data_IF_270978168917
#
_entry.id   IF_270978168917
#
_cell.length_a   1.000
_cell.length_b   1.000
_cell.length_c   1.000
_cell.angle_alpha   90.00
_cell.angle_beta   90.00
_cell.angle_gamma   90.00
#
_symmetry.space_group_name_H-M   'P 1'
#
loop_
_entity.id
_entity.type
_entity.pdbx_description
1 polymer ?
#
# COMPACT_ATOMS: atom_id res chain seq x y z
N UNK A 1 30.89 -16.48 -18.77
CA UNK A 1 31.91 -15.96 -19.36
C UNK A 1 31.54 -14.29 -18.76
N UNK A 2 33.02 -13.53 -18.10
CA UNK A 2 32.82 -12.24 -17.92
C UNK A 2 33.02 -11.35 -19.28
N UNK A 3 32.20 -10.58 -19.56
CA UNK A 3 32.66 -9.72 -20.60
C UNK A 3 33.36 -8.45 -20.24
N UNK A 4 34.79 -8.11 -20.25
CA UNK A 4 34.64 -6.19 -19.96
C UNK A 4 34.89 -5.71 -21.19
N UNK A 5 33.75 -4.83 -21.15
CA UNK A 5 33.82 -3.46 -22.17
C UNK A 5 34.44 -2.42 -21.47
N UNK A 6 35.60 -2.12 -21.37
CA UNK A 6 36.38 -1.20 -21.22
C UNK A 6 37.36 -0.64 -22.01
N UNK A 7 37.22 0.71 -22.71
CA UNK A 7 38.39 1.32 -23.11
C UNK A 7 37.63 2.89 -23.35
N UNK A 8 39.01 3.48 -22.33
CA UNK A 8 39.21 4.57 -21.62
C UNK A 8 40.92 4.84 -21.51
N UNK A 9 41.80 5.37 -22.72
CA UNK A 9 42.92 5.55 -22.14
C UNK A 9 43.21 6.62 -20.91
N UNK A 10 44.31 6.14 -19.86
CA UNK A 10 44.47 7.29 -18.57
C UNK A 10 45.41 6.10 -17.92
N UNK A 11 46.36 6.69 -17.59
CA UNK A 11 47.10 6.13 -16.88
C UNK A 11 46.62 5.86 -15.15
N UNK A 12 45.34 5.57 -15.05
CA UNK A 12 45.44 5.00 -13.66
C UNK A 12 44.22 3.92 -13.90
N UNK A 13 44.23 2.94 -13.12
CA UNK A 13 44.01 1.52 -13.14
C UNK A 13 42.22 2.25 -13.07
N UNK A 14 41.80 2.17 -14.63
CA UNK A 14 40.20 2.39 -14.88
C UNK A 14 39.35 1.77 -13.26
N UNK A 15 38.21 2.60 -13.09
CA UNK A 15 37.48 2.16 -12.16
C UNK A 15 36.57 0.84 -13.87
N UNK A 16 36.57 -0.53 -13.26
CA UNK A 16 36.06 -0.83 -14.42
C UNK A 16 34.46 -1.06 -13.99
N UNK A 17 33.47 -1.09 -15.59
CA UNK A 17 31.99 -1.28 -15.45
C UNK A 17 32.08 -2.85 -15.03
N UNK A 18 31.55 -2.90 -14.23
CA UNK A 18 31.50 -5.05 -13.83
C UNK A 18 29.62 -5.22 -14.10
N UNK A 19 29.90 -5.93 -15.08
CA UNK A 19 28.58 -6.06 -15.32
C UNK A 19 28.19 -8.28 -15.80
N UNK A 20 27.71 -8.14 -14.21
CA UNK A 20 27.39 -9.65 -14.18
C UNK A 20 26.25 -10.12 -14.01
N UNK A 21 25.57 -11.21 -14.40
CA UNK A 21 24.53 -11.64 -14.06
C UNK A 21 24.93 -12.36 -12.41
N UNK A 22 23.48 -12.31 -11.84
CA UNK A 22 23.79 -12.54 -10.18
C UNK A 22 22.46 -13.73 -10.35
N UNK A 23 23.09 -15.20 -10.07
CA UNK A 23 22.36 -16.29 -9.82
C UNK A 23 22.06 -16.61 -8.16
N UNK A 24 22.25 -16.09 -7.64
CA UNK A 24 21.89 -15.87 -6.09
C UNK A 24 20.46 -16.47 -5.59
N UNK A 25 20.21 -16.95 -4.91
CA UNK A 25 18.87 -16.68 -4.03
C UNK A 25 18.46 -15.34 -3.58
N UNK A 26 17.53 -15.15 -4.42
CA UNK A 26 16.49 -15.45 -5.11
C UNK A 26 15.99 -15.31 -6.47
N UNK A 27 17.11 -15.02 -7.04
CA UNK A 27 17.03 -14.61 -8.16
C UNK A 27 17.62 -15.94 -8.95
N UNK A 28 17.71 -16.93 -8.61
CA UNK A 28 17.78 -18.06 -9.14
C UNK A 28 16.93 -18.47 -10.31
N UNK A 29 16.08 -18.13 -10.51
CA UNK A 29 14.85 -18.08 -11.43
C UNK A 29 14.77 -17.14 -12.61
N UNK A 30 15.22 -16.05 -12.03
CA UNK A 30 15.56 -14.57 -13.00
C UNK A 30 16.68 -14.19 -12.72
N UNK A 31 17.35 -14.56 -13.51
CA UNK A 31 18.75 -13.93 -13.59
C UNK A 31 19.05 -12.03 -13.93
N UNK A 32 19.85 -11.89 -12.94
CA UNK A 32 19.88 -10.06 -12.99
C UNK A 32 21.05 -9.68 -13.46
N UNK A 33 21.07 -8.81 -14.55
CA UNK A 33 21.81 -8.22 -14.49
C UNK A 33 22.59 -6.69 -14.01
N UNK A 34 23.17 -7.26 -13.10
CA UNK A 34 24.04 -6.20 -12.44
C UNK A 34 25.01 -5.36 -13.01
N UNK A 35 25.07 -4.37 -13.22
CA UNK A 35 25.83 -2.92 -13.37
C UNK A 35 26.41 -2.12 -12.41
N UNK A 36 27.73 -2.44 -12.07
CA UNK A 36 28.15 -2.54 -10.60
C UNK A 36 29.58 -1.15 -11.00
N UNK A 37 29.35 0.24 -10.54
CA UNK A 37 30.49 1.08 -10.49
C UNK A 37 31.67 0.71 -9.24
N UNK A 38 32.73 -0.11 -10.03
CA UNK A 38 34.20 -0.25 -8.99
C UNK A 38 35.00 0.87 -9.18
N UNK A 39 35.03 1.28 -7.76
CA UNK A 39 35.82 2.48 -7.64
C UNK A 39 36.56 1.89 -6.26
N UNK A 40 37.96 2.44 -6.44
CA UNK A 40 38.69 2.50 -5.10
C UNK A 40 38.68 3.38 -4.21
N UNK A 41 37.60 3.89 -4.25
CA UNK A 41 37.72 5.38 -3.63
C UNK A 41 35.88 4.93 -2.63
N UNK A 42 35.81 5.33 -2.01
CA UNK A 42 35.05 5.21 -0.69
C UNK A 42 32.95 5.43 -1.32
N UNK A 43 33.34 6.34 -2.24
CA UNK A 43 32.24 7.08 -2.96
C UNK A 43 32.47 6.65 -4.69
N UNK A 44 30.88 5.91 -5.32
CA UNK A 44 31.03 6.04 -6.50
C UNK A 44 29.21 6.07 -6.89
N UNK A 45 29.06 6.96 -7.62
CA UNK A 45 27.88 7.03 -8.57
C UNK A 45 27.48 6.15 -9.68
N UNK A 46 26.50 5.52 -9.76
CA UNK A 46 26.23 5.34 -10.90
C UNK A 46 24.65 6.28 -11.87
N UNK A 47 25.43 6.84 -12.77
CA UNK A 47 23.97 8.18 -13.28
C UNK A 47 23.68 6.80 -14.53
N UNK A 48 22.40 6.24 -14.78
CA UNK A 48 21.39 5.56 -15.85
C UNK A 48 20.52 6.91 -16.70
N UNK A 49 21.33 7.97 -17.88
CA UNK A 49 20.69 8.48 -18.62
C UNK A 49 20.37 8.06 -19.84
N UNK A 50 19.07 8.03 -19.88
CA UNK A 50 18.49 7.97 -21.29
C UNK A 50 18.99 9.22 -22.34
N UNK A 51 19.26 8.27 -23.39
CA UNK A 51 19.43 9.41 -24.85
C UNK A 51 18.11 9.55 -24.93
N UNK A 52 17.97 11.17 -25.09
CA UNK A 52 16.78 11.94 -25.34
C UNK A 52 15.71 11.29 -24.78
N UNK A 53 14.74 10.99 -25.35
CA UNK A 53 13.18 10.59 -24.99
C UNK A 53 12.93 9.36 -24.57
N UNK A 54 14.55 8.41 -24.27
CA UNK A 54 14.36 7.53 -23.60
C UNK A 54 13.93 7.24 -22.32
N UNK A 55 13.14 5.97 -21.66
CA UNK A 55 13.07 5.42 -20.25
C UNK A 55 13.82 4.71 -19.94
N UNK A 56 13.85 4.57 -18.56
CA UNK A 56 14.16 3.55 -17.70
C UNK A 56 13.20 2.55 -17.86
N UNK A 57 12.97 1.41 -18.12
CA UNK A 57 12.13 0.52 -17.76
C UNK A 57 12.47 -0.54 -17.32
N UNK A 58 11.61 -1.13 -16.62
CA UNK A 58 11.99 -2.59 -15.50
C UNK A 58 10.47 -2.65 -14.71
N UNK A 59 10.88 -4.18 -14.69
CA UNK A 59 9.56 -4.63 -13.90
C UNK A 59 9.23 -3.74 -12.45
N UNK A 60 10.75 -3.66 -11.82
CA UNK A 60 11.15 -2.74 -10.64
C UNK A 60 11.73 -2.36 -10.38
N UNK A 61 11.61 -0.91 -9.70
CA UNK A 61 12.67 -0.04 -9.28
C UNK A 61 12.91 -0.10 -7.68
N UNK A 62 14.43 -0.83 -7.44
CA UNK A 62 14.83 -0.95 -6.30
C UNK A 62 15.71 -0.36 -5.46
N UNK A 63 16.30 -0.25 -4.64
CA UNK A 63 18.00 0.40 -4.07
C UNK A 63 18.24 -0.51 -3.47
N UNK A 64 18.08 -2.02 -3.81
CA UNK A 64 18.87 -2.97 -2.99
C UNK A 64 18.49 -4.37 -4.41
N UNK A 65 19.61 -5.28 -5.11
CA UNK A 65 19.15 -6.15 -5.43
C UNK A 65 18.33 -7.13 -3.95
N UNK A 66 17.33 -7.78 -4.31
CA UNK A 66 17.17 -9.10 -3.25
C UNK A 66 18.11 -10.29 -3.60
N UNK A 67 18.03 -10.50 -1.98
CA UNK A 67 18.68 -11.71 -1.68
C UNK A 67 18.35 -12.38 -0.54
N UNK A 68 17.13 -12.46 -0.48
CA UNK A 68 16.03 -13.06 0.80
C UNK A 68 17.00 -13.08 2.18
N UNK A 69 17.49 -12.12 2.40
CA UNK A 69 18.18 -12.06 4.04
C UNK A 69 17.74 -10.82 4.54
N UNK A 70 17.61 -10.26 5.33
CA UNK A 70 17.89 -8.76 6.14
C UNK A 70 18.29 -7.79 5.36
N UNK A 71 19.46 -7.92 4.79
CA UNK A 71 19.97 -6.74 4.25
C UNK A 71 19.65 -5.89 3.18
N UNK A 72 19.23 -7.23 1.92
CA UNK A 72 18.35 -6.97 0.78
C UNK A 72 17.07 -7.38 0.35
N UNK A 73 16.72 -8.20 1.47
CA UNK A 73 15.34 -8.48 1.48
C UNK A 73 14.63 -9.57 0.30
N UNK A 74 13.27 -9.86 0.38
CA UNK A 74 12.60 -10.82 -0.41
C UNK A 74 13.19 -10.01 -1.90
N UNK A 75 12.00 -10.95 -2.59
CA UNK A 75 11.87 -9.85 -4.27
C UNK A 75 10.65 -9.22 -4.21
N UNK A 76 10.72 -8.28 -4.75
CA UNK A 76 9.70 -7.40 -5.44
C UNK A 76 8.17 -7.47 -5.50
N UNK A 77 7.28 -6.91 -5.86
CA UNK A 77 6.20 -7.53 -6.17
C UNK A 77 6.42 -6.97 -8.19
N UNK A 78 5.82 -7.14 -8.91
CA UNK A 78 5.95 -6.84 -10.30
C UNK A 78 5.60 -5.26 -10.11
N UNK A 79 6.64 -4.52 -11.07
CA UNK A 79 6.43 -3.18 -11.11
C UNK A 79 6.30 -2.67 -9.90
N UNK A 80 6.85 -3.08 -8.27
CA UNK A 80 7.02 -2.25 -7.37
C UNK A 80 8.51 -1.47 -7.24
N UNK A 81 7.94 -0.20 -6.82
CA UNK A 81 9.22 0.54 -6.15
C UNK A 81 9.47 0.09 -4.67
N UNK A 82 10.53 0.26 -4.11
CA UNK A 82 11.36 0.01 -2.96
C UNK A 82 12.69 0.58 -2.71
N UNK A 83 12.77 2.01 -2.04
CA UNK A 83 14.35 2.64 -2.25
C UNK A 83 14.27 2.88 -0.59
N UNK A 84 13.83 1.71 0.26
CA UNK A 84 14.74 1.46 1.22
C UNK A 84 15.77 0.81 1.70
N UNK A 85 16.73 1.09 2.29
CA UNK A 85 18.26 -0.01 2.35
C UNK A 85 18.18 -0.48 3.38
N UNK A 86 17.61 0.05 4.57
CA UNK A 86 17.85 -0.62 6.00
C UNK A 86 16.49 -1.97 6.11
N UNK A 87 16.69 -3.14 6.82
CA UNK A 87 15.80 -3.81 7.08
C UNK A 87 15.91 -4.77 7.87
N UNK A 88 15.19 -5.22 8.86
CA UNK A 88 15.68 -6.53 10.07
C UNK A 88 15.40 -7.31 9.94
N UNK A 89 13.98 -7.62 8.91
CA UNK A 89 13.75 -8.81 8.34
C UNK A 89 13.23 -9.08 6.17
N UNK A 90 13.50 -10.28 6.43
CA UNK A 90 13.93 -10.09 4.35
C UNK A 90 12.08 -9.56 3.77
N UNK A 91 11.13 -9.69 4.46
CA UNK A 91 9.47 -9.54 4.71
C UNK A 91 9.80 -8.48 4.46
N UNK A 92 10.17 -7.49 4.98
CA UNK A 92 9.77 -6.19 4.63
C UNK A 92 10.36 -4.96 3.14
N UNK A 93 9.18 -5.29 2.73
CA UNK A 93 9.45 -5.37 1.39
C UNK A 93 8.45 -4.69 0.39
N UNK A 94 8.74 -3.71 -0.68
CA UNK A 94 7.19 -3.61 -1.57
C UNK A 94 7.10 -4.88 -2.23
N UNK A 95 6.32 -5.70 -1.68
CA UNK A 95 6.34 -7.27 -2.20
C UNK A 95 4.63 -7.26 -2.76
N UNK A 96 3.77 -6.55 -2.86
CA UNK A 96 2.44 -6.41 -3.63
C UNK A 96 2.85 -5.59 -5.01
N UNK A 97 2.08 -6.00 -5.89
CA UNK A 97 2.21 -6.10 -7.27
C UNK A 97 2.06 -4.17 -7.38
N UNK A 98 2.69 -3.32 -8.10
CA UNK A 98 2.32 -1.93 -7.99
C UNK A 98 2.65 -1.26 -6.82
N UNK A 99 3.25 -1.85 -5.81
CA UNK A 99 3.50 -1.32 -4.25
C UNK A 99 4.75 -0.56 -4.00
N UNK A 100 4.51 0.66 -3.67
CA UNK A 100 5.93 1.44 -3.23
C UNK A 100 6.59 1.89 -1.82
N UNK A 101 7.81 1.17 -2.03
CA UNK A 101 7.96 2.31 -0.56
C UNK A 101 8.88 3.69 -1.04
N UNK A 102 8.70 4.43 -0.80
CA UNK A 102 9.53 5.84 -0.98
C UNK A 102 10.67 5.97 -0.02
N UNK A 103 10.98 5.20 0.37
CA UNK A 103 12.15 5.27 1.42
C UNK A 103 12.32 4.66 2.89
N UNK A 104 12.89 5.13 3.73
CA UNK A 104 12.94 4.94 5.47
C UNK A 104 13.47 3.57 5.49
N UNK A 105 13.10 3.14 6.31
CA UNK A 105 13.84 2.19 7.41
C UNK A 105 12.28 1.07 7.19
N UNK A 106 12.17 -0.62 7.90
CA UNK A 106 11.93 -1.51 8.64
C UNK A 106 10.44 -1.75 7.63
N UNK A 107 10.03 -0.43 6.53
CA UNK A 107 8.68 -0.86 5.88
C UNK A 107 8.15 -1.99 5.02
N UNK A 108 7.14 -2.14 5.28
CA UNK A 108 6.25 -3.29 4.38
C UNK A 108 5.27 -3.20 3.57
N UNK A 109 5.28 -3.27 2.17
CA UNK A 109 3.93 -2.67 1.26
C UNK A 109 4.04 -3.97 0.77
N UNK A 110 2.99 -5.04 0.95
CA UNK A 110 2.22 -6.11 1.04
C UNK A 110 0.85 -6.36 0.06
N UNK A 111 -0.07 -5.41 0.18
CA UNK A 111 -1.07 -5.28 -0.45
C UNK A 111 -0.74 -4.60 -2.25
N UNK A 112 -1.16 -5.22 -3.00
CA UNK A 112 -1.40 -4.41 -4.18
C UNK A 112 -1.88 -2.75 -4.05
N UNK A 113 -1.03 -2.37 -5.17
CA UNK A 113 -1.19 -0.88 -4.73
C UNK A 113 -1.25 -0.14 -3.71
N UNK A 114 -0.13 -0.62 -2.76
CA UNK A 114 0.26 -0.70 -1.32
C UNK A 114 1.19 0.80 -1.54
N UNK A 115 1.00 1.67 -0.59
CA UNK A 115 2.26 2.46 -0.77
C UNK A 115 2.43 2.90 1.04
N UNK A 116 3.90 2.85 0.84
CA UNK A 116 4.99 3.58 1.95
C UNK A 116 5.21 4.59 1.49
N UNK A 117 4.80 5.88 2.46
CA UNK A 117 5.57 7.46 1.80
C UNK A 117 7.07 6.92 2.64
N UNK A 118 7.31 6.38 3.83
CA UNK A 118 8.47 6.58 3.96
C UNK A 118 8.30 6.07 5.72
N UNK A 119 9.85 6.52 6.46
CA UNK A 119 9.57 6.67 7.75
C UNK A 119 10.15 5.38 8.06
N UNK A 120 9.48 4.82 9.53
CA UNK A 120 10.15 3.62 9.69
C UNK A 120 9.31 2.73 10.73
N UNK A 121 9.03 1.60 9.92
CA UNK A 121 8.27 0.31 10.17
C UNK A 121 6.83 0.55 10.28
N UNK A 122 6.96 1.49 8.96
CA UNK A 122 5.05 1.40 8.65
C UNK A 122 4.76 -0.18 7.54
N UNK A 123 3.95 -0.45 7.75
CA UNK A 123 2.63 -1.79 7.19
C UNK A 123 1.53 -1.27 6.06
N UNK A 124 1.88 -1.07 5.06
CA UNK A 124 0.42 -1.43 3.80
C UNK A 124 0.29 -2.55 3.37
N UNK A 125 -0.64 -3.38 4.02
CA UNK A 125 -0.59 -4.90 4.03
C UNK A 125 -1.88 -4.98 3.27
N UNK A 126 -2.99 -4.34 2.84
CA UNK A 126 -4.49 -4.26 1.83
C UNK A 126 -4.27 -3.70 0.97
N UNK A 127 -5.23 -4.03 -0.03
CA UNK A 127 -5.37 -3.35 -1.66
C UNK A 127 -5.19 -1.78 -1.14
N UNK A 128 -4.48 -1.14 -1.99
CA UNK A 128 -4.73 0.57 -2.27
C UNK A 128 -4.47 1.06 -1.17
N UNK A 129 -3.85 0.58 0.40
CA UNK A 129 -3.66 0.85 1.73
C UNK A 129 -2.47 2.61 1.69
N UNK A 130 -2.77 3.18 2.30
CA UNK A 130 -1.46 4.42 2.52
C UNK A 130 -1.02 4.13 3.74
N UNK A 131 0.19 3.99 4.37
CA UNK A 131 0.40 3.88 5.68
C UNK A 131 1.62 4.88 5.63
N UNK A 132 2.36 5.17 6.98
CA UNK A 132 3.11 6.16 7.27
C UNK A 132 3.65 5.83 8.83
N UNK A 133 4.44 5.61 9.38
CA UNK A 133 5.17 5.41 10.89
C UNK A 133 6.61 6.11 10.94
N UNK A 134 6.43 6.99 12.39
CA UNK A 134 7.99 7.54 12.51
C UNK A 134 9.08 6.96 13.74
N UNK A 135 7.95 5.02 13.57
CA UNK A 135 9.10 4.00 14.64
C UNK A 135 7.47 3.15 15.15
N UNK A 136 8.34 2.43 15.30
CA UNK A 136 7.02 0.66 16.34
C UNK A 136 7.18 0.73 17.67
N UNK A 137 6.57 0.13 18.57
CA UNK A 137 6.98 -0.14 19.74
C UNK A 137 7.34 -1.48 20.21
N UNK A 138 7.14 -2.62 19.19
CA UNK A 138 7.45 -4.03 19.41
C UNK A 138 7.55 -4.76 18.24
N UNK A 139 6.92 -4.03 17.01
CA UNK A 139 6.60 -4.64 15.98
C UNK A 139 6.18 -3.49 14.76
N UNK A 140 6.79 -3.62 13.28
CA UNK A 140 6.14 -2.94 12.45
C UNK A 140 4.55 -2.86 11.99
N UNK A 141 4.33 -1.78 12.22
CA UNK A 141 3.17 -1.24 12.00
C UNK A 141 1.52 -1.30 13.28
N UNK A 142 2.93 -1.33 14.40
CA UNK A 142 2.37 -1.20 15.93
C UNK A 142 1.95 0.33 16.03
N UNK A 143 2.71 1.19 15.38
CA UNK A 143 2.60 2.77 15.42
C UNK A 143 2.25 2.98 14.72
N UNK A 144 1.45 3.77 13.54
CA UNK A 144 1.14 4.16 12.13
C UNK A 144 -0.17 4.73 12.25
N UNK A 145 -0.09 5.68 10.84
CA UNK A 145 -1.14 6.41 10.42
C UNK A 145 -1.48 5.54 9.18
N UNK A 146 -2.83 4.90 8.74
CA UNK A 146 -3.34 4.40 8.12
C UNK A 146 -4.45 5.21 7.16
N UNK A 147 -4.55 5.30 5.84
CA UNK A 147 -5.51 5.50 4.96
C UNK A 147 -5.74 4.27 3.80
N UNK A 148 -7.06 4.22 3.81
CA UNK A 148 -7.66 3.04 2.28
C UNK A 148 -8.92 3.82 1.90
N UNK A 149 -8.73 3.85 0.43
CA UNK A 149 -10.08 4.60 -0.37
C UNK A 149 -11.03 3.27 -0.82
N UNK A 150 -12.05 2.92 0.18
CA UNK A 150 -13.28 2.23 -0.52
C UNK A 150 -14.41 2.80 -2.09
N UNK A 151 -14.47 1.66 -2.48
CA UNK A 151 -15.78 2.50 -3.43
C UNK A 151 -16.57 1.20 -3.43
N UNK A 152 -17.61 1.64 -4.18
CA UNK A 152 -18.63 0.37 -4.78
C UNK A 152 -20.04 1.06 -5.99
N UNK A 153 -20.51 0.56 -6.01
CA UNK A 153 -22.26 1.30 -6.90
C UNK A 153 -23.41 0.45 -6.46
N UNK A 154 -24.30 1.18 -6.21
CA UNK A 154 -25.79 0.85 -5.45
C UNK A 154 -26.83 1.34 -7.22
N UNK A 155 -27.46 0.13 -7.46
CA UNK A 155 -28.41 0.47 -8.08
C UNK A 155 -30.16 0.02 -7.64
N UNK A 156 -30.29 0.98 -6.66
CA UNK A 156 -31.78 0.72 -6.10
C UNK A 156 -31.27 0.77 -4.97
N UNK A 157 -32.34 -0.06 -4.19
CA UNK A 157 -31.94 -0.46 -2.79
C UNK A 157 -31.19 -1.19 -2.01
N UNK A 158 -30.90 -2.42 -2.70
CA UNK A 158 -29.84 -2.91 -2.36
C UNK A 158 -28.59 -2.77 -1.76
N UNK A 159 -28.19 -2.92 -0.49
CA UNK A 159 -26.99 -2.69 0.15
C UNK A 159 -25.97 -3.38 -0.63
N UNK A 160 -24.69 -2.93 -0.75
CA UNK A 160 -23.82 -2.91 -1.02
C UNK A 160 -22.15 -2.74 0.14
N UNK A 161 -21.30 -3.54 -0.10
CA UNK A 161 -20.25 -3.70 0.78
C UNK A 161 -19.19 -2.71 -0.36
N UNK A 162 -18.61 -1.67 0.54
CA UNK A 162 -17.49 -0.82 -0.46
C UNK A 162 -16.27 -1.59 -0.05
N UNK A 163 -15.52 -1.64 -1.26
CA UNK A 163 -14.16 -2.24 -1.08
C UNK A 163 -13.44 -1.59 -1.64
N UNK A 164 -12.07 -1.46 -1.46
CA UNK A 164 -11.00 -0.86 -2.07
C UNK A 164 -10.60 -0.75 -3.57
N UNK A 165 -11.22 -2.03 -4.20
CA UNK A 165 -10.65 -2.86 -5.63
C UNK A 165 -12.46 -2.71 -6.48
N UNK A 166 -13.30 -2.98 -5.62
CA UNK A 166 -14.74 -3.21 -5.94
C UNK A 166 -15.14 -4.07 -6.20
N UNK A 167 -14.64 -5.72 -5.61
CA UNK A 167 -15.11 -6.11 -5.96
C UNK A 167 -15.41 -6.90 -4.65
N UNK A 168 -16.04 -8.15 -4.59
CA UNK A 168 -16.70 -8.73 -2.97
C UNK A 168 -15.55 -8.81 -1.93
N UNK A 169 -16.34 -8.49 -0.88
CA UNK A 169 -15.48 -8.28 0.21
C UNK A 169 -14.48 -9.43 0.45
N UNK A 170 -13.07 -9.00 0.96
CA UNK A 170 -12.16 -10.29 1.15
C UNK A 170 -11.27 -9.75 2.21
N UNK A 171 -10.59 -10.37 3.12
CA UNK A 171 -9.54 -10.04 3.65
C UNK A 171 -8.11 -8.75 3.09
N UNK A 172 -7.72 -8.64 2.00
CA UNK A 172 -7.28 -7.92 1.04
C UNK A 172 -7.51 -6.41 0.61
N UNK A 173 -8.56 -6.49 0.63
CA UNK A 173 -9.92 -5.28 -0.25
C UNK A 173 -10.64 -4.68 0.59
N UNK A 174 -10.65 -5.00 1.97
CA UNK A 174 -11.46 -4.32 2.85
C UNK A 174 -10.41 -3.43 4.01
N UNK A 175 -11.06 -2.35 4.60
CA UNK A 175 -9.87 -1.80 5.43
C UNK A 175 -9.67 -2.44 6.62
N UNK A 176 -8.21 -3.43 6.63
CA UNK A 176 -8.28 -4.64 7.39
C UNK A 176 -7.40 -4.15 8.62
N UNK A 177 -7.35 -4.29 9.69
CA UNK A 177 -6.62 -4.29 11.36
C UNK A 177 -5.81 -5.50 10.80
N UNK A 178 -4.80 -4.70 11.40
CA UNK A 178 -3.48 -6.14 11.83
C UNK A 178 -4.18 -7.13 13.17
N UNK A 179 -3.39 -8.05 13.49
CA UNK A 179 -3.92 -8.72 14.10
C UNK A 179 -3.24 -7.97 16.02
N UNK A 180 -4.03 -8.30 16.44
CA UNK A 180 -3.54 -7.57 18.15
C UNK A 180 -3.94 -5.93 17.94
N UNK A 181 -4.30 -5.62 17.09
CA UNK A 181 -4.38 -4.59 16.95
C UNK A 181 -5.82 -2.98 16.98
N UNK A 182 -5.36 -2.01 17.83
CA UNK A 182 -6.95 -1.08 17.84
C UNK A 182 -6.42 0.18 16.64
N UNK A 183 -7.64 0.05 16.40
CA UNK A 183 -8.00 1.50 14.75
C UNK A 183 -8.94 2.32 15.36
N UNK A 184 -8.15 3.90 16.12
CA UNK A 184 -8.84 4.53 15.77
C UNK A 184 -9.61 5.64 14.42
N UNK A 185 -10.92 5.78 13.93
CA UNK A 185 -10.89 5.67 12.39
C UNK A 185 -11.42 6.64 12.07
N UNK A 186 -11.57 7.66 11.18
CA UNK A 186 -12.20 8.86 10.98
C UNK A 186 -12.55 8.52 9.40
N UNK A 187 -13.75 8.10 8.96
CA UNK A 187 -14.23 7.69 8.02
C UNK A 187 -15.66 8.74 7.06
N UNK A 188 -15.16 8.72 5.96
CA UNK A 188 -15.68 10.42 5.16
C UNK A 188 -16.21 8.79 4.01
N UNK A 189 -17.43 8.69 3.65
CA UNK A 189 -18.55 8.45 2.65
C UNK A 189 -19.03 9.47 1.67
N UNK A 190 -19.04 9.44 0.40
CA UNK A 190 -19.29 10.53 -0.63
C UNK A 190 -19.76 9.53 -1.47
N UNK A 191 -20.89 10.18 -1.83
CA UNK A 191 -21.77 9.52 -3.24
C UNK A 191 -22.71 10.36 -3.95
N UNK A 192 -22.67 10.56 -5.58
CA UNK A 192 -23.26 10.91 -6.53
C UNK A 192 -23.84 10.60 -7.60
N UNK A 193 -24.82 10.76 -8.02
CA UNK A 193 -25.71 10.22 -9.28
C UNK A 193 -24.63 10.57 -10.84
N UNK A 194 -24.06 9.30 -11.36
CA UNK A 194 -22.85 9.75 -12.41
C UNK A 194 -23.21 10.67 -13.49
N UNK A 195 -22.79 11.42 -14.05
CA UNK A 195 -23.40 12.33 -15.28
C UNK A 195 -24.30 13.54 -14.92
N UNK A 196 -24.88 13.25 -14.08
CA UNK A 196 -25.81 14.43 -13.07
C UNK A 196 -25.13 15.41 -12.14
N UNK A 197 -25.47 16.41 -11.91
CA UNK A 197 -25.44 17.53 -10.94
C UNK A 197 -26.73 17.26 -9.69
N UNK A 198 -26.13 18.26 -8.75
CA UNK A 198 -25.61 17.28 -7.73
C UNK A 198 -25.61 16.52 -6.94
N UNK A 199 -26.96 15.61 -7.14
CA UNK A 199 -27.64 15.04 -5.83
C UNK A 199 -26.24 14.04 -4.82
N UNK A 200 -26.02 14.54 -4.38
CA UNK A 200 -24.91 14.03 -2.85
C UNK A 200 -25.25 14.32 -1.84
N UNK A 201 -24.62 12.52 -1.45
CA UNK A 201 -24.48 12.48 -0.29
C UNK A 201 -23.38 12.01 0.45
N UNK A 202 -23.50 12.65 1.61
CA UNK A 202 -22.01 12.56 2.58
C UNK A 202 -22.38 11.90 4.31
N UNK A 203 -21.25 11.40 4.49
CA UNK A 203 -21.95 11.18 5.83
C UNK A 203 -20.31 10.73 6.31
N UNK A 204 -19.89 11.52 7.63
CA UNK A 204 -18.45 11.68 8.19
C UNK A 204 -18.88 10.22 9.61
N UNK A 205 -17.89 9.71 10.11
CA UNK A 205 -18.28 8.90 11.19
C UNK A 205 -16.76 8.76 11.75
N UNK A 206 -16.52 8.68 13.21
CA UNK A 206 -15.82 8.41 14.18
C UNK A 206 -16.01 7.05 14.43
N UNK A 207 -14.96 6.05 14.59
CA UNK A 207 -14.95 4.99 15.76
C UNK A 207 -13.76 3.89 15.69
N UNK A 208 -14.37 3.60 16.46
CA UNK A 208 -12.93 2.74 17.31
C UNK A 208 -13.22 1.23 17.22
N UNK A 209 -12.18 0.97 16.44
CA UNK A 209 -12.04 -1.19 16.09
C UNK A 209 -10.72 -1.29 16.97
N UNK A 210 -10.91 -2.82 17.44
CA UNK A 210 -9.87 -3.74 18.11
C UNK A 210 -9.97 -4.94 16.96
N UNK A 211 -8.85 -5.63 16.67
CA UNK A 211 -9.11 -6.86 16.41
C UNK A 211 -8.15 -7.61 17.50
N UNK A 212 -8.40 -8.88 18.53
CA UNK A 212 -7.42 -9.56 19.24
C UNK A 212 -6.57 -10.81 18.84
N UNK A 213 -5.47 -10.59 19.05
CA UNK A 213 -4.72 -11.50 18.64
C UNK A 213 -5.01 -12.88 18.27
N UNK A 214 -4.48 -14.02 17.20
CA UNK A 214 -5.11 -14.78 17.22
C UNK A 214 -6.68 -15.19 17.12
N UNK A 215 -7.10 -13.91 17.17
CA UNK A 215 -8.94 -14.42 16.77
C UNK A 215 -9.19 -13.49 15.01
N UNK A 216 -9.91 -13.88 14.40
CA UNK A 216 -10.21 -12.95 13.12
C UNK A 216 -11.28 -12.03 13.78
N UNK A 217 -12.26 -11.92 14.85
CA UNK A 217 -12.92 -11.54 15.05
C UNK A 217 -12.50 -9.83 15.54
N UNK A 218 -13.03 -8.67 14.10
CA UNK A 218 -12.90 -7.48 14.37
C UNK A 218 -14.10 -6.89 14.86
N UNK A 219 -13.90 -5.75 16.55
CA UNK A 219 -15.12 -5.59 17.37
C UNK A 219 -14.85 -4.55 16.97
N UNK A 220 -16.00 -3.86 17.27
CA UNK A 220 -16.72 -2.76 17.51
C UNK A 220 -16.02 -2.15 18.46
N UNK A 221 -14.99 -1.20 19.20
CA UNK A 221 -15.41 -0.82 20.58
C UNK A 221 -16.17 0.64 20.64
N UNK A 222 -17.57 0.36 21.38
CA UNK A 222 -18.17 1.79 22.08
C UNK A 222 -19.14 1.77 20.63
N UNK A 223 -19.50 3.27 20.87
CA UNK A 223 -20.50 3.39 19.15
C UNK A 223 -20.31 4.17 18.20
N UNK A 224 -20.38 3.83 17.64
CA UNK A 224 -20.00 4.76 16.14
C UNK A 224 -20.71 5.86 16.28
N UNK A 225 -20.17 7.06 16.45
CA UNK A 225 -20.09 8.49 16.05
C UNK A 225 -20.39 9.26 14.49
N UNK A 226 -21.38 9.04 14.41
CA UNK A 226 -22.06 9.99 13.14
C UNK A 226 -21.89 11.52 13.22
N UNK A 227 -20.65 12.03 12.51
CA UNK A 227 -20.78 13.79 12.54
C UNK A 227 -21.34 14.28 12.08
N UNK A 228 -21.79 14.18 10.34
CA UNK A 228 -22.46 14.94 9.41
C UNK A 228 -22.96 14.06 8.57
N UNK A 229 -24.48 14.26 8.50
CA UNK A 229 -24.87 13.76 7.04
C UNK A 229 -25.67 14.64 6.14
N UNK A 230 -25.22 14.61 5.31
CA UNK A 230 -25.64 15.77 4.10
C UNK A 230 -26.41 14.61 3.26
N UNK A 231 -27.54 14.57 2.83
CA UNK A 231 -28.50 14.28 1.91
C UNK A 231 -29.07 15.08 1.02
N UNK A 232 -28.84 15.19 -0.22
CA UNK A 232 -29.74 15.76 -0.96
C UNK A 232 -31.39 16.00 -0.92
N UNK A 233 -31.84 16.95 -0.99
CA UNK A 233 -33.83 16.92 0.01
C UNK A 233 -34.81 16.35 -1.23
N UNK A 234 -34.03 16.29 -2.34
CA UNK A 234 -34.94 15.64 -3.78
C UNK A 234 -34.81 14.31 -3.10
N UNK A 235 -35.12 13.47 -2.67
CA UNK A 235 -36.30 12.27 -2.29
C UNK A 235 -34.79 10.86 -2.50
N UNK A 236 -33.40 11.40 -2.01
CA UNK A 236 -32.62 10.57 -1.43
C UNK A 236 -32.54 9.42 -0.38
N UNK A 237 -33.44 8.54 -0.36
CA UNK A 237 -33.33 7.92 1.24
C UNK A 237 -32.07 6.46 0.81
N UNK A 238 -30.72 7.30 0.34
CA UNK A 238 -29.49 6.97 0.33
C UNK A 238 -28.78 6.72 1.83
N UNK A 239 -28.35 5.70 2.00
CA UNK A 239 -27.39 6.04 3.87
C UNK A 239 -26.06 5.24 3.52
N UNK A 240 -25.20 5.16 4.04
CA UNK A 240 -24.06 4.82 4.74
C UNK A 240 -24.14 4.24 6.16
N UNK A 241 -23.27 3.11 6.66
CA UNK A 241 -23.41 2.32 7.67
C UNK A 241 -21.93 1.61 7.82
N UNK A 242 -21.25 1.94 8.92
CA UNK A 242 -20.33 1.51 9.22
C UNK A 242 -20.34 0.41 11.00
N UNK A 243 -19.51 -0.82 10.36
CA UNK A 243 -19.48 -2.07 11.52
C UNK A 243 -18.29 -2.59 11.60
N UNK A 244 -17.99 -3.35 12.23
CA UNK A 244 -16.84 -4.68 12.25
C UNK A 244 -17.53 -5.84 11.29
N UNK A 245 -16.20 -5.99 10.41
CA UNK A 245 -15.98 -6.98 10.05
C UNK A 245 -15.22 -7.88 10.70
N UNK A 246 -16.06 -8.93 10.88
CA UNK A 246 -15.91 -10.14 11.64
C UNK A 246 -15.20 -11.40 10.77
N UNK A 247 -15.52 -11.45 9.71
CA UNK A 247 -15.33 -12.55 8.48
C UNK A 247 -13.95 -11.96 7.62
N UNK A 248 -13.76 -10.79 7.23
CA UNK A 248 -12.57 -10.17 6.93
C UNK A 248 -11.21 -9.73 8.02
N UNK A 249 -11.73 -9.41 8.93
CA UNK A 249 -10.79 -8.53 10.12
C UNK A 249 -10.96 -7.12 9.70
N UNK A 250 -11.82 -6.60 9.69
CA UNK A 250 -11.41 -5.06 9.16
C UNK A 250 -12.66 -3.93 9.46
N UNK A 251 -12.73 -3.16 8.69
CA UNK A 251 -14.25 -2.13 9.02
C UNK A 251 -14.75 -2.61 7.62
N UNK A 252 -16.37 -3.11 8.01
CA UNK A 252 -17.16 -2.91 7.21
C UNK A 252 -17.80 -1.35 6.79
N UNK A 253 -17.46 -0.81 5.61
CA UNK A 253 -18.49 0.17 5.25
C UNK A 253 -19.30 -0.44 4.42
N UNK A 254 -20.53 -0.22 4.70
CA UNK A 254 -21.86 -0.25 3.69
C UNK A 254 -22.26 0.73 2.89
N UNK A 255 -23.15 0.49 1.68
CA UNK A 255 -23.79 1.47 0.97
C UNK A 255 -25.66 0.90 0.71
N UNK A 256 -26.56 1.62 1.09
CA UNK A 256 -27.67 1.32 0.49
C UNK A 256 -28.07 2.56 -0.26
N UNK A 257 -28.67 2.79 -1.59
CA UNK A 257 -28.66 3.50 -2.42
C UNK A 257 -30.39 3.98 -2.29
N UNK A 258 -30.96 4.61 -3.30
CA UNK A 258 -32.33 4.85 -3.70
C UNK A 258 -33.20 4.20 -4.66
N UNK A 259 -34.04 3.82 -4.67
CA UNK A 259 -34.70 3.28 -5.63
C UNK A 259 -35.08 4.07 -7.14
N UNK A 260 -34.58 3.06 -7.85
CA UNK A 260 -34.28 3.40 -9.16
C UNK A 260 -33.38 4.44 -9.56
N UNK A 261 -32.37 4.43 -8.95
CA UNK A 261 -30.95 5.42 -8.90
C UNK A 261 -29.56 4.77 -8.66
N UNK A 262 -28.32 5.00 -9.70
CA UNK A 262 -27.53 4.41 -9.67
C UNK A 262 -26.77 5.66 -9.18
N UNK A 263 -25.93 5.09 -7.82
CA UNK A 263 -24.67 6.19 -7.27
C UNK A 263 -23.98 5.22 -6.81
N UNK A 264 -22.62 6.06 -7.39
CA UNK A 264 -20.99 6.14 -7.31
C UNK A 264 -20.63 6.63 -6.07
N UNK A 265 -20.11 5.43 -5.13
CA UNK A 265 -19.83 5.56 -3.38
C UNK A 265 -18.53 5.56 -3.67
N UNK A 266 -17.90 6.51 -3.01
CA UNK A 266 -15.89 6.42 -2.60
C UNK A 266 -16.60 6.94 -0.78
N UNK A 267 -15.44 6.03 -0.45
CA UNK A 267 -15.55 6.35 1.29
C UNK A 267 -13.64 6.18 1.52
N UNK A 268 -13.43 7.10 1.96
CA UNK A 268 -11.79 7.14 2.90
C UNK A 268 -12.04 6.87 4.34
N UNK A 269 -11.24 5.74 4.41
CA UNK A 269 -10.93 5.42 6.16
C UNK A 269 -9.54 5.42 6.32
N UNK A 270 -9.96 6.71 7.52
CA UNK A 270 -7.81 7.32 7.98
C UNK A 270 -8.02 6.42 9.51
N UNK A 271 -7.16 6.15 9.75
CA UNK A 271 -6.83 5.47 10.87
C UNK A 271 -4.95 5.61 11.67
N UNK A 272 -5.69 5.92 12.98
CA UNK A 272 -4.45 6.09 14.17
C UNK A 272 -4.57 4.71 14.11
N UNK A 273 -3.42 3.86 13.92
CA UNK A 273 -3.18 2.57 14.43
C UNK A 273 -2.22 2.08 15.51
N UNK A 274 -2.78 1.21 16.47
CA UNK A 274 -1.76 0.80 17.53
C UNK A 274 -2.15 -0.83 18.16
N UNK A 275 -1.05 -1.14 18.30
CA UNK A 275 -0.85 -2.60 18.44
C UNK A 275 0.31 -3.20 19.75
#
# INVERSE_FOLDING_TARGET
>A
MSGILGTGGGSGTPAGLVIALQETAPNVTTGVLAITASTTTASGSLALVPKGAGTLAGGALIAQVPDATATAGNVRGANAVDWQSYRVASTQVASGAYAVIGGGTQNAATGQFATVAGGSGAVAATYGKFAMASGSFASPGDAQYGCTVLRGITTGTTQVRLTADGTAPSATNTANLQDGHVYAARILVAATVPGDSPVTVVYEFTAVFRRRTGAQTTMLVGGVTEITAITDPDDLTAMADISADAVNGGIAVTATGSAGITLHWACTVQSTEVG
#
